data_IF_112316519787
#
_entry.id   IF_112316519787
#
_cell.length_a   1.000
_cell.length_b   1.000
_cell.length_c   1.000
_cell.angle_alpha   90.00
_cell.angle_beta   90.00
_cell.angle_gamma   90.00
#
_symmetry.space_group_name_H-M   'P 1'
#
loop_
_entity.id
_entity.type
_entity.pdbx_description
1 polymer ?
#
# COMPACT_ATOMS: atom_id res chain seq x y z
N UNK A 1 30.39 0.91 -49.29
CA UNK A 1 30.82 0.87 -48.04
C UNK A 1 29.58 1.24 -47.10
N UNK A 2 28.64 0.14 -46.61
CA UNK A 2 27.40 0.31 -45.78
C UNK A 2 27.91 -0.39 -44.36
N UNK A 3 27.42 1.09 -43.72
CA UNK A 3 27.77 1.02 -42.07
C UNK A 3 26.98 0.12 -40.95
N UNK A 4 26.67 -0.65 -40.54
CA UNK A 4 25.89 -1.83 -40.12
C UNK A 4 26.14 -1.26 -38.69
N UNK A 5 24.71 -0.28 -38.75
CA UNK A 5 24.26 0.37 -37.14
C UNK A 5 23.99 -0.99 -36.17
N UNK A 6 25.15 -1.25 -35.20
CA UNK A 6 24.87 -2.19 -34.14
C UNK A 6 23.94 -1.46 -33.40
N UNK A 7 23.14 -2.31 -33.33
CA UNK A 7 21.57 -1.92 -32.28
C UNK A 7 22.04 -2.48 -31.01
N UNK A 8 23.16 -2.12 -30.33
CA UNK A 8 23.54 -2.98 -29.05
C UNK A 8 21.65 -2.92 -28.52
N UNK A 9 20.89 -3.93 -28.10
CA UNK A 9 19.95 -4.08 -27.14
C UNK A 9 20.59 -3.76 -25.68
N UNK A 10 20.40 -2.36 -25.00
CA UNK A 10 20.40 -2.79 -23.86
C UNK A 10 19.41 -3.69 -22.76
N UNK A 11 19.77 -4.77 -22.57
CA UNK A 11 18.61 -5.91 -21.84
C UNK A 11 18.85 -5.09 -20.41
N UNK A 12 17.50 -5.54 -20.01
CA UNK A 12 17.11 -4.28 -19.07
C UNK A 12 17.42 -5.75 -17.75
N UNK A 13 17.64 -5.38 -16.78
CA UNK A 13 18.33 -6.23 -15.35
C UNK A 13 17.24 -7.42 -15.18
N UNK A 14 15.92 -7.14 -15.63
CA UNK A 14 14.89 -7.90 -15.76
C UNK A 14 15.52 -8.79 -16.45
N UNK A 15 15.85 -8.90 -17.36
CA UNK A 15 15.88 -10.06 -18.62
C UNK A 15 17.36 -11.39 -17.70
N UNK A 16 17.36 -10.63 -16.97
CA UNK A 16 18.50 -11.58 -15.99
C UNK A 16 18.14 -12.36 -15.13
N UNK A 17 16.86 -12.10 -14.40
CA UNK A 17 15.95 -12.83 -13.33
C UNK A 17 14.78 -13.75 -13.67
N UNK A 18 15.19 -14.68 -13.16
CA UNK A 18 14.25 -15.89 -13.49
C UNK A 18 12.58 -15.11 -12.86
N UNK A 19 11.84 -15.42 -13.32
CA UNK A 19 10.71 -15.10 -12.98
C UNK A 19 9.90 -15.07 -11.64
N UNK A 20 10.48 -16.43 -11.10
CA UNK A 20 10.21 -17.11 -9.79
C UNK A 20 11.11 -16.53 -8.71
N UNK A 21 12.08 -16.08 -9.04
CA UNK A 21 12.90 -15.42 -8.39
C UNK A 21 12.16 -13.65 -7.96
N UNK A 22 11.79 -13.38 -8.86
CA UNK A 22 11.54 -11.99 -9.42
C UNK A 22 10.14 -11.99 -8.22
N UNK A 23 9.17 -12.96 -8.36
CA UNK A 23 7.79 -13.45 -7.35
C UNK A 23 8.07 -13.35 -6.28
N UNK A 24 9.32 -14.09 -5.63
CA UNK A 24 9.32 -14.09 -4.54
C UNK A 24 10.18 -12.55 -3.91
N UNK A 25 11.03 -12.19 -4.47
CA UNK A 25 11.57 -11.01 -3.92
C UNK A 25 9.84 -9.91 -3.14
N UNK A 26 9.21 -9.46 -4.70
CA UNK A 26 8.34 -8.73 -4.92
C UNK A 26 7.01 -9.11 -3.89
N UNK A 27 7.11 -10.15 -3.81
CA UNK A 27 5.98 -10.81 -2.45
C UNK A 27 6.48 -10.47 -0.85
N UNK A 28 7.48 -10.19 -0.65
CA UNK A 28 8.44 -9.83 0.77
C UNK A 28 8.28 -8.40 0.39
N UNK A 29 8.45 -7.37 -0.50
CA UNK A 29 8.43 -6.09 -0.51
C UNK A 29 6.98 -5.42 0.20
N UNK A 30 6.77 -4.58 0.74
CA UNK A 30 5.73 -3.57 1.45
C UNK A 30 5.14 -3.12 0.03
N UNK A 31 3.70 -2.81 -0.31
CA UNK A 31 2.84 -2.47 -0.88
C UNK A 31 3.54 -0.92 -1.51
N UNK A 32 4.09 0.14 -0.66
CA UNK A 32 4.53 1.18 -1.10
C UNK A 32 5.82 0.70 -2.32
N UNK A 33 6.57 0.06 -1.68
CA UNK A 33 7.70 -0.58 -2.42
C UNK A 33 7.47 -0.89 -3.69
N UNK A 34 6.56 -1.89 -4.09
CA UNK A 34 5.97 -2.48 -4.99
C UNK A 34 5.19 -1.15 -6.05
N UNK A 35 4.40 -0.24 -5.80
CA UNK A 35 4.40 1.00 -6.61
C UNK A 35 5.00 1.41 -6.73
N UNK A 36 6.33 2.06 -6.22
CA UNK A 36 7.61 2.33 -7.06
C UNK A 36 8.19 1.89 -7.94
N UNK A 37 8.00 0.33 -7.68
CA UNK A 37 8.75 -1.00 -9.09
C UNK A 37 7.91 -0.95 -10.30
N UNK A 38 6.59 -0.51 -10.10
CA UNK A 38 5.90 -0.42 -11.11
C UNK A 38 6.73 0.48 -12.43
N UNK A 39 7.41 1.34 -12.39
CA UNK A 39 8.22 2.60 -13.01
C UNK A 39 9.76 1.58 -13.42
N UNK A 40 9.95 0.43 -12.69
CA UNK A 40 11.38 0.00 -13.32
C UNK A 40 11.30 -0.38 -15.05
N UNK A 41 10.12 -1.83 -14.82
CA UNK A 41 9.97 -1.69 -16.20
C UNK A 41 8.83 -2.65 -16.49
N UNK A 42 8.47 -2.66 -17.77
CA UNK A 42 7.17 -2.96 -18.13
C UNK A 42 6.60 -4.61 -18.24
N UNK A 43 7.51 -5.28 -17.55
CA UNK A 43 7.71 -6.46 -17.19
C UNK A 43 6.34 -7.02 -15.65
N UNK A 44 7.60 -5.86 -14.93
CA UNK A 44 7.39 -5.33 -13.42
C UNK A 44 6.04 -4.92 -13.11
N UNK A 45 5.65 -3.92 -13.88
CA UNK A 45 4.41 -3.59 -13.78
C UNK A 45 3.16 -4.34 -14.09
N UNK A 46 3.54 -5.31 -15.04
CA UNK A 46 2.37 -6.29 -15.84
C UNK A 46 2.20 -7.22 -14.90
N UNK A 47 3.66 -7.62 -13.76
CA UNK A 47 3.46 -8.79 -13.03
C UNK A 47 2.47 -8.53 -11.62
N UNK A 48 3.22 -7.07 -11.43
CA UNK A 48 2.91 -6.53 -10.13
C UNK A 48 1.34 -6.08 -9.88
N UNK A 49 0.48 -5.77 -10.96
CA UNK A 49 -0.72 -5.20 -11.43
C UNK A 49 -1.81 -6.47 -11.56
N UNK A 50 -1.37 -7.68 -11.69
CA UNK A 50 -1.91 -9.07 -12.44
C UNK A 50 -2.77 -9.36 -10.95
N UNK A 51 -4.11 -9.69 -11.25
CA UNK A 51 -4.83 -10.30 -10.27
C UNK A 51 -4.44 -11.59 -9.64
N UNK A 52 -3.58 -12.02 -9.82
CA UNK A 52 -2.88 -13.29 -9.61
C UNK A 52 -1.95 -13.22 -8.47
N UNK A 53 -0.88 -11.91 -9.06
CA UNK A 53 -0.21 -11.67 -7.56
C UNK A 53 -0.55 -10.49 -6.72
N UNK A 54 -1.76 -10.09 -6.91
CA UNK A 54 -2.35 -9.66 -6.04
C UNK A 54 -2.69 -10.30 -5.16
N UNK A 55 -3.49 -11.61 -5.46
CA UNK A 55 -4.08 -12.12 -4.59
C UNK A 55 -3.31 -12.62 -3.80
N UNK A 56 -2.16 -13.23 -4.20
CA UNK A 56 -1.21 -14.29 -3.75
C UNK A 56 -0.28 -13.06 -2.55
N UNK A 57 -0.26 -12.02 -2.62
CA UNK A 57 0.14 -10.67 -1.96
C UNK A 57 -0.19 -10.12 -1.00
N UNK A 58 -1.79 -10.70 -1.07
CA UNK A 58 -2.75 -10.25 -0.04
C UNK A 58 -2.59 -11.44 1.03
N UNK A 59 -2.52 -12.55 0.89
CA UNK A 59 -2.44 -14.03 0.99
C UNK A 59 -1.37 -13.81 1.99
N UNK A 60 -0.11 -13.72 1.41
CA UNK A 60 1.40 -13.70 2.11
C UNK A 60 1.57 -12.86 3.50
N UNK A 61 0.92 -11.54 2.87
CA UNK A 61 0.83 -10.93 4.21
C UNK A 61 -0.57 -10.79 4.85
N UNK A 62 -1.63 -11.43 4.51
CA UNK A 62 -2.25 -11.69 5.90
C UNK A 62 -2.42 -12.36 7.03
N UNK A 63 -1.20 -13.44 6.50
CA UNK A 63 -0.55 -14.39 7.17
C UNK A 63 0.68 -14.22 8.22
N UNK A 64 1.27 -13.22 8.14
CA UNK A 64 2.01 -12.18 8.33
C UNK A 64 2.25 -10.95 9.16
N UNK A 65 1.62 -10.28 9.19
CA UNK A 65 0.95 -8.90 9.57
C UNK A 65 0.09 -9.16 9.99
N UNK A 66 -0.16 -8.58 11.17
CA UNK A 66 -1.35 -7.95 12.12
C UNK A 66 -1.56 -6.54 12.34
N UNK A 67 -1.99 -5.56 11.73
CA UNK A 67 -1.73 -4.19 12.21
C UNK A 67 -3.20 -3.94 12.64
N UNK A 68 -3.07 -3.21 13.52
CA UNK A 68 -4.07 -2.42 14.45
C UNK A 68 -4.37 -1.09 13.92
N UNK A 69 -5.65 -0.49 13.46
CA UNK A 69 -5.77 0.91 13.83
C UNK A 69 -6.05 1.67 14.91
N UNK A 70 -5.27 2.59 15.90
CA UNK A 70 -5.99 3.25 16.88
C UNK A 70 -6.61 4.61 16.61
N UNK A 71 -7.56 4.79 17.10
CA UNK A 71 -7.62 6.28 16.80
C UNK A 71 -7.54 6.75 18.17
N UNK A 72 -7.53 7.86 18.48
CA UNK A 72 -6.91 8.95 19.80
C UNK A 72 -7.56 9.96 19.43
N UNK A 73 -8.26 10.64 20.20
CA UNK A 73 -9.17 11.85 19.96
C UNK A 73 -8.25 12.34 21.05
N UNK A 74 -8.13 14.09 21.06
CA UNK A 74 -7.84 14.81 22.30
C UNK A 74 -9.07 15.64 22.28
N UNK A 75 -9.22 16.19 23.36
CA UNK A 75 -10.48 17.05 23.67
C UNK A 75 -10.39 18.14 23.87
N UNK A 76 -9.16 19.31 23.55
CA UNK A 76 -8.86 20.49 23.82
C UNK A 76 -7.47 20.93 23.04
N UNK A 77 -7.38 21.20 21.72
CA UNK A 77 -8.55 21.22 21.01
C UNK A 77 -8.84 19.77 20.04
N UNK A 78 -9.83 19.74 20.00
CA UNK A 78 -10.62 18.57 19.15
C UNK A 78 -9.97 18.29 18.01
N UNK A 79 -8.81 16.85 18.01
CA UNK A 79 -7.88 16.30 17.44
C UNK A 79 -7.62 15.12 17.03
N UNK A 80 -8.32 14.67 16.05
CA UNK A 80 -8.40 12.98 15.72
C UNK A 80 -7.06 12.56 15.39
N UNK A 81 -6.07 11.69 15.90
CA UNK A 81 -4.87 11.24 15.60
C UNK A 81 -5.48 9.53 14.78
N UNK A 82 -4.83 8.93 14.16
CA UNK A 82 -4.87 8.22 13.80
C UNK A 82 -3.68 7.39 13.80
N UNK A 83 -3.01 5.74 14.44
CA UNK A 83 -2.06 5.44 14.47
C UNK A 83 -2.19 4.18 13.85
N UNK A 84 -1.15 3.35 13.44
CA UNK A 84 -0.97 2.01 13.11
C UNK A 84 -0.06 1.58 13.69
N UNK A 85 -0.26 0.32 14.19
CA UNK A 85 0.39 -0.46 14.94
C UNK A 85 0.88 -2.14 14.77
N UNK A 86 2.12 -2.20 15.11
CA UNK A 86 2.25 -3.30 13.96
C UNK A 86 2.28 -4.41 15.47
N UNK A 87 1.12 -5.57 15.30
CA UNK A 87 0.91 -6.52 16.63
C UNK A 87 1.73 -7.93 16.58
N UNK A 88 2.98 -7.86 15.31
CA UNK A 88 3.94 -9.22 15.57
C UNK A 88 5.19 -8.70 16.58
N UNK A 89 5.25 -7.51 17.16
CA UNK A 89 6.37 -6.98 17.75
C UNK A 89 5.52 -6.82 19.46
N UNK A 90 6.34 -7.61 20.82
CA UNK A 90 6.03 -7.17 22.05
C UNK A 90 6.52 -5.96 22.80
N UNK A 91 7.01 -5.11 21.84
CA UNK A 91 7.39 -3.53 21.75
C UNK A 91 6.33 -2.85 20.76
N UNK A 92 5.56 -2.31 21.55
CA UNK A 92 4.44 -0.86 20.75
C UNK A 92 5.21 -0.29 19.72
N UNK A 93 6.71 -0.23 19.65
CA UNK A 93 7.46 1.23 19.82
C UNK A 93 7.33 1.59 18.30
N UNK A 94 6.80 0.68 17.02
CA UNK A 94 6.56 1.36 15.73
C UNK A 94 5.34 1.79 15.55
N UNK A 95 4.87 2.77 16.31
CA UNK A 95 3.84 3.65 16.40
C UNK A 95 4.00 4.46 15.16
N UNK A 96 3.07 3.88 13.58
CA UNK A 96 3.16 5.26 12.68
C UNK A 96 1.99 6.18 12.57
N UNK A 97 2.07 7.21 13.02
CA UNK A 97 1.39 8.61 12.98
C UNK A 97 0.25 8.26 11.17
N UNK A 98 -0.85 8.16 11.20
CA UNK A 98 -1.28 8.06 9.98
C UNK A 98 -2.40 9.50 9.55
N UNK A 99 -2.22 10.48 8.72
CA UNK A 99 -2.95 10.95 8.77
C UNK A 99 -4.16 10.70 7.43
N UNK A 100 -5.10 10.94 7.49
CA UNK A 100 -6.16 10.67 6.90
C UNK A 100 -6.52 11.07 5.96
N UNK A 101 -6.12 11.40 4.67
CA UNK A 101 -6.52 12.21 3.25
C UNK A 101 -7.23 13.31 2.70
N UNK A 102 -8.16 12.97 4.04
CA UNK A 102 -9.31 14.28 3.50
C UNK A 102 -9.01 15.40 4.12
N UNK A 103 -9.34 16.11 3.12
CA UNK A 103 -9.18 17.59 2.55
C UNK A 103 -9.95 18.28 3.23
N UNK A 104 -11.24 18.05 4.39
CA UNK A 104 -11.95 18.86 4.94
C UNK A 104 -11.62 19.21 6.14
N UNK A 105 -11.35 20.47 6.57
CA UNK A 105 -10.87 21.10 7.25
C UNK A 105 -12.51 21.01 8.47
N UNK A 106 -13.59 20.86 8.36
CA UNK A 106 -14.52 20.68 9.23
C UNK A 106 -15.06 19.46 9.80
N UNK A 107 -14.21 18.69 9.61
CA UNK A 107 -14.70 16.74 9.89
C UNK A 107 -14.49 16.78 11.59
N UNK A 108 -15.48 16.39 11.91
CA UNK A 108 -15.49 16.39 13.26
C UNK A 108 -15.33 14.86 13.74
N UNK A 109 -16.07 14.08 13.01
CA UNK A 109 -16.21 13.05 13.80
C UNK A 109 -16.48 11.47 12.31
N UNK A 110 -14.78 10.91 12.32
CA UNK A 110 -15.45 9.68 11.24
C UNK A 110 -15.69 8.37 11.61
N UNK A 111 -16.99 7.40 11.83
CA UNK A 111 -17.03 6.30 12.15
C UNK A 111 -16.44 5.21 11.08
N UNK A 112 -15.14 4.28 11.70
CA UNK A 112 -14.76 3.25 11.02
C UNK A 112 -15.89 2.47 11.42
N UNK A 113 -16.43 1.80 9.77
CA UNK A 113 -17.33 0.80 9.70
C UNK A 113 -16.59 -0.57 9.98
N UNK A 114 -15.34 -0.91 9.23
CA UNK A 114 -14.86 -2.01 9.22
C UNK A 114 -13.56 -1.90 8.47
N UNK A 115 -12.90 -3.03 8.28
CA UNK A 115 -11.55 -3.25 7.47
C UNK A 115 -11.79 -4.44 6.68
N UNK A 116 -11.35 -4.76 5.44
CA UNK A 116 -11.21 -5.60 4.41
C UNK A 116 -9.99 -5.63 3.18
N UNK A 117 -8.49 -6.61 3.45
CA UNK A 117 -7.58 -6.72 2.36
C UNK A 117 -7.13 -5.21 2.40
N UNK A 118 -6.70 -5.01 3.69
CA UNK A 118 -5.80 -3.32 4.17
C UNK A 118 -7.20 -2.27 3.56
N UNK A 119 -7.82 -2.36 3.37
CA UNK A 119 -8.84 -0.96 2.63
C UNK A 119 -9.82 -0.95 4.06
N UNK A 120 -9.55 0.47 4.60
CA UNK A 120 -10.79 0.99 5.54
C UNK A 120 -11.45 1.59 5.32
N UNK A 121 -12.91 1.39 6.04
CA UNK A 121 -14.47 1.80 5.26
C UNK A 121 -14.87 2.82 6.39
N UNK A 122 -14.81 3.93 5.83
CA UNK A 122 -15.36 5.02 7.03
C UNK A 122 -16.51 5.81 6.33
N UNK A 123 -17.39 6.19 7.31
CA UNK A 123 -18.11 6.95 7.11
C UNK A 123 -18.40 8.52 7.64
N UNK A 124 -18.84 8.99 7.15
CA UNK A 124 -19.13 10.53 7.47
C UNK A 124 -20.16 11.66 7.13
N UNK A 125 -20.55 12.00 7.52
CA UNK A 125 -21.64 13.03 7.39
C UNK A 125 -22.66 12.40 5.75
N UNK A 126 -22.94 11.29 5.48
CA UNK A 126 -23.69 10.32 4.52
C UNK A 126 -22.78 10.26 3.26
N UNK A 127 -21.27 10.33 3.85
CA UNK A 127 -20.09 9.76 2.75
C UNK A 127 -19.54 8.70 3.04
N UNK A 128 -19.88 7.40 2.65
CA UNK A 128 -18.61 6.48 2.52
C UNK A 128 -17.39 6.84 1.61
N UNK A 129 -16.53 6.38 2.60
CA UNK A 129 -15.58 6.55 1.96
C UNK A 129 -14.10 5.66 2.17
N UNK A 130 -13.68 5.42 1.07
CA UNK A 130 -12.67 4.00 0.92
C UNK A 130 -11.13 4.35 1.53
N UNK A 131 -10.66 4.06 2.45
CA UNK A 131 -9.53 4.28 2.48
C UNK A 131 -8.08 3.49 2.49
N UNK A 132 -7.33 3.62 1.51
CA UNK A 132 -5.79 2.25 1.55
C UNK A 132 -4.52 3.20 2.47
N UNK A 133 -4.66 2.39 3.84
CA UNK A 133 -3.31 3.62 4.72
C UNK A 133 -1.77 3.56 3.80
N UNK A 134 -1.83 2.28 3.41
CA UNK A 134 -0.53 2.08 2.55
C UNK A 134 0.19 2.76 1.43
N UNK A 135 -0.94 3.37 0.61
CA UNK A 135 -0.70 3.79 -0.24
C UNK A 135 -1.28 5.36 -0.21
N UNK A 136 -1.60 5.78 1.14
CA UNK A 136 -2.46 6.70 1.38
C UNK A 136 -3.36 7.34 0.26
N UNK A 137 -4.03 6.57 -0.16
CA UNK A 137 -5.48 7.05 -1.11
C UNK A 137 -6.89 6.66 -0.47
N UNK A 138 -7.89 7.58 -0.75
CA UNK A 138 -9.05 6.97 -0.42
C UNK A 138 -10.08 7.23 -1.81
N UNK A 139 -11.09 6.84 -1.82
CA UNK A 139 -12.20 6.96 -2.84
C UNK A 139 -13.23 7.49 -1.93
N UNK A 140 -14.16 8.51 -2.23
CA UNK A 140 -15.50 8.22 -1.77
C UNK A 140 -16.39 8.02 -2.83
N UNK A 141 -17.33 7.11 -2.23
CA UNK A 141 -19.09 6.85 -3.05
C UNK A 141 -20.02 7.17 -2.76
#
# INVERSE_FOLDING_TARGET
MQKSRDSRTKRSMSDYLPEEVALEILHRLPVKSLIQFRCVSKSWNSLSTSSAFINSHLSYNSSNSNKLIVRHCVDSPYVEHYKLIDDNNDSFDQIQNIELPLTSRRIQHFMLIGSANGLFSLFEQERFVLWNPSIRKCITL
#
